data_IF_185069807582
#
_entry.id   IF_185069807582
#
_cell.length_a   1.000
_cell.length_b   1.000
_cell.length_c   1.000
_cell.angle_alpha   90.00
_cell.angle_beta   90.00
_cell.angle_gamma   90.00
#
_symmetry.space_group_name_H-M   'P 1'
#
loop_
_entity.id
_entity.type
_entity.pdbx_description
1 polymer ?
#
# COMPACT_ATOMS: atom_id res chain seq x y z
N UNK A 1 -27.86 -20.72 -6.22
CA UNK A 1 -26.26 -21.24 -6.34
C UNK A 1 -25.45 -19.98 -6.18
N UNK A 2 -25.64 -18.23 -6.34
CA UNK A 2 -24.89 -17.87 -5.91
C UNK A 2 -24.13 -17.84 -4.69
N UNK A 3 -24.89 -18.76 -3.98
CA UNK A 3 -24.01 -18.71 -2.29
C UNK A 3 -22.82 -19.85 -2.23
N UNK A 4 -23.48 -21.08 -3.35
CA UNK A 4 -22.74 -22.07 -3.27
C UNK A 4 -21.38 -21.78 -4.02
N UNK A 5 -21.19 -20.71 -5.29
CA UNK A 5 -20.51 -20.30 -6.41
C UNK A 5 -19.43 -19.27 -4.98
N UNK A 6 -20.09 -18.72 -4.29
CA UNK A 6 -19.56 -17.31 -3.51
C UNK A 6 -18.48 -18.29 -2.55
N UNK A 7 -19.00 -19.28 -1.70
CA UNK A 7 -18.33 -19.95 -1.00
C UNK A 7 -17.06 -21.05 -1.62
N UNK A 8 -17.04 -21.94 -2.50
CA UNK A 8 -16.00 -21.96 -3.48
C UNK A 8 -15.41 -20.90 -4.14
N UNK A 9 -15.37 -20.00 -4.30
CA UNK A 9 -14.73 -18.58 -4.76
C UNK A 9 -13.93 -17.99 -3.45
N UNK A 10 -14.88 -18.05 -2.31
CA UNK A 10 -14.44 -17.58 -0.37
C UNK A 10 -13.45 -18.61 -0.28
N UNK A 11 -13.19 -19.69 -0.52
CA UNK A 11 -12.09 -20.86 0.09
C UNK A 11 -10.79 -20.88 -0.43
N UNK A 12 -10.65 -20.38 -1.74
CA UNK A 12 -9.16 -20.48 -2.68
C UNK A 12 -9.63 -19.16 -3.41
N UNK A 13 -9.73 -18.23 -2.53
CA UNK A 13 -9.31 -16.74 -3.54
C UNK A 13 -7.24 -17.00 -3.34
N UNK A 14 -6.99 -16.63 -4.94
CA UNK A 14 -5.64 -16.77 -5.00
C UNK A 14 -5.48 -17.58 -6.49
N UNK A 15 -4.25 -17.81 -6.65
CA UNK A 15 -3.88 -18.10 -8.50
C UNK A 15 -4.39 -19.43 -8.97
N UNK A 16 -5.01 -20.31 -8.37
CA UNK A 16 -5.61 -20.96 -8.77
C UNK A 16 -7.08 -21.09 -9.54
N UNK A 17 -7.72 -20.03 -8.99
CA UNK A 17 -9.16 -19.72 -8.94
C UNK A 17 -9.06 -18.82 -10.09
N UNK A 18 -7.80 -17.77 -10.56
CA UNK A 18 -7.56 -16.99 -11.74
C UNK A 18 -7.23 -17.84 -12.66
N UNK A 19 -6.45 -19.26 -12.94
CA UNK A 19 -6.02 -19.40 -14.16
C UNK A 19 -7.03 -20.85 -14.08
N UNK A 20 -8.26 -21.35 -13.75
CA UNK A 20 -9.31 -21.85 -13.31
C UNK A 20 -10.89 -20.64 -14.56
N UNK A 21 -10.51 -19.45 -14.04
CA UNK A 21 -11.61 -19.02 -14.43
C UNK A 21 -10.92 -18.02 -15.82
N UNK A 22 -9.90 -17.61 -15.71
CA UNK A 22 -9.29 -17.47 -16.99
C UNK A 22 -9.20 -18.08 -17.96
N UNK A 23 -8.67 -19.33 -18.02
CA UNK A 23 -8.45 -20.66 -18.75
C UNK A 23 -10.10 -20.91 -19.37
N UNK A 24 -10.95 -20.91 -18.98
CA UNK A 24 -12.59 -20.71 -19.68
C UNK A 24 -12.83 -19.73 -20.68
N UNK A 25 -12.87 -18.59 -20.46
CA UNK A 25 -12.66 -17.32 -21.01
C UNK A 25 -11.86 -17.74 -22.40
N UNK A 26 -10.26 -17.91 -22.04
CA UNK A 26 -9.64 -17.90 -23.27
C UNK A 26 -9.77 -19.24 -24.23
N UNK A 27 -10.33 -20.40 -23.32
CA UNK A 27 -10.98 -21.76 -24.57
C UNK A 27 -12.00 -21.00 -25.45
N UNK A 28 -12.73 -20.59 -24.82
CA UNK A 28 -14.65 -20.36 -25.39
C UNK A 28 -13.87 -19.09 -26.50
N UNK A 29 -12.99 -18.53 -26.61
CA UNK A 29 -12.76 -16.58 -27.34
C UNK A 29 -11.77 -17.39 -28.01
N UNK A 30 -10.85 -18.33 -27.99
CA UNK A 30 -9.63 -18.58 -28.89
C UNK A 30 -9.52 -20.04 -29.38
N UNK A 31 -9.06 -20.81 -30.24
CA UNK A 31 -8.75 -22.14 -30.81
C UNK A 31 -8.23 -22.96 -29.82
N UNK A 32 -7.84 -22.24 -28.55
CA UNK A 32 -6.89 -22.89 -27.77
C UNK A 32 -7.53 -24.24 -26.98
N UNK A 33 -6.90 -24.90 -26.55
CA UNK A 33 -7.18 -26.26 -25.61
C UNK A 33 -7.38 -25.40 -23.87
N UNK A 34 -8.01 -25.71 -23.26
CA UNK A 34 -8.58 -25.46 -21.75
C UNK A 34 -7.18 -25.74 -20.66
N UNK A 35 -6.62 -26.58 -21.20
CA UNK A 35 -4.78 -27.08 -20.38
C UNK A 35 -3.72 -26.14 -20.98
N UNK A 36 -4.02 -25.65 -22.28
CA UNK A 36 -2.89 -24.76 -22.76
C UNK A 36 -3.14 -23.82 -22.17
N UNK A 37 -4.71 -23.52 -22.22
CA UNK A 37 -4.97 -21.55 -21.55
C UNK A 37 -4.45 -21.52 -19.99
N UNK A 38 -5.05 -23.29 -19.14
CA UNK A 38 -4.62 -22.69 -17.81
C UNK A 38 -3.41 -23.05 -17.53
N UNK A 39 -2.21 -23.66 -18.01
CA UNK A 39 -1.04 -23.38 -18.34
C UNK A 39 -0.17 -22.00 -18.78
N UNK A 40 -0.65 -21.94 -20.10
CA UNK A 40 -0.44 -19.97 -19.75
C UNK A 40 -0.26 -18.85 -18.75
N UNK A 41 -1.48 -19.14 -18.08
CA UNK A 41 -2.07 -18.29 -17.41
C UNK A 41 -1.59 -18.33 -16.08
N UNK A 42 -1.27 -19.71 -15.69
CA UNK A 42 -0.50 -20.47 -14.55
C UNK A 42 0.77 -19.41 -14.72
N UNK A 43 1.65 -19.77 -15.73
CA UNK A 43 3.17 -19.23 -15.77
C UNK A 43 3.17 -17.80 -16.14
N UNK A 44 2.00 -17.16 -16.53
CA UNK A 44 2.25 -15.81 -16.42
C UNK A 44 1.63 -14.84 -14.86
N UNK A 45 0.76 -15.49 -14.73
CA UNK A 45 1.15 -15.30 -13.20
C UNK A 45 2.00 -15.76 -12.33
N UNK A 46 2.70 -16.66 -12.27
CA UNK A 46 4.18 -17.04 -11.99
C UNK A 46 4.93 -15.84 -12.29
N UNK A 47 4.97 -15.70 -13.44
CA UNK A 47 6.37 -14.72 -13.60
C UNK A 47 6.01 -13.69 -13.42
N UNK A 48 4.80 -12.87 -13.39
CA UNK A 48 3.81 -11.50 -12.82
C UNK A 48 4.77 -11.41 -11.23
N UNK A 49 4.54 -12.81 -10.19
CA UNK A 49 5.15 -12.71 -9.02
C UNK A 49 6.07 -12.16 -8.68
N UNK A 50 7.28 -13.10 -9.95
CA UNK A 50 8.62 -13.28 -9.94
C UNK A 50 9.14 -11.85 -9.80
N UNK A 51 8.51 -11.40 -11.35
CA UNK A 51 8.94 -9.52 -11.92
C UNK A 51 8.30 -9.18 -11.03
N UNK A 52 7.40 -8.74 -10.19
CA UNK A 52 7.17 -8.27 -9.00
C UNK A 52 7.67 -8.12 -7.79
N UNK A 53 8.02 -9.32 -7.15
CA UNK A 53 9.09 -9.51 -6.53
C UNK A 53 10.18 -9.03 -6.42
N UNK A 54 11.32 -9.07 -7.40
CA UNK A 54 12.43 -8.73 -7.74
C UNK A 54 12.69 -7.58 -8.04
N UNK A 55 11.43 -6.79 -8.41
CA UNK A 55 10.79 -5.40 -8.71
C UNK A 55 11.10 -4.60 -6.85
N UNK A 56 10.14 -5.46 -5.94
CA UNK A 56 10.27 -5.40 -4.54
C UNK A 56 11.33 -4.94 -3.60
N UNK A 57 11.96 -6.41 -3.67
CA UNK A 57 13.49 -6.62 -3.30
C UNK A 57 14.23 -5.45 -3.51
N UNK A 58 14.41 -5.31 -4.25
CA UNK A 58 15.47 -3.97 -5.21
C UNK A 58 15.13 -2.51 -4.83
N UNK A 59 13.97 -2.47 -4.95
CA UNK A 59 13.41 -0.86 -3.96
C UNK A 59 13.36 -1.32 -2.26
N UNK A 60 13.24 -2.40 -1.57
CA UNK A 60 13.29 -2.07 -0.34
C UNK A 60 14.90 -2.16 0.30
N UNK A 61 15.84 -2.99 -0.39
CA UNK A 61 17.68 -2.66 -0.64
C UNK A 61 17.82 -1.16 -0.74
N UNK A 62 17.16 -0.67 -1.99
CA UNK A 62 17.63 1.18 -2.26
C UNK A 62 17.00 1.67 -0.48
N UNK A 63 15.78 1.68 0.18
CA UNK A 63 15.07 2.04 1.53
C UNK A 63 16.42 1.86 2.34
N UNK A 64 16.63 0.69 2.70
CA UNK A 64 17.56 -0.11 3.69
C UNK A 64 18.95 0.67 3.41
N UNK A 65 19.42 1.55 2.36
CA UNK A 65 20.49 1.83 2.04
C UNK A 65 20.52 3.61 1.91
N UNK A 66 19.17 3.82 2.05
CA UNK A 66 19.01 5.37 2.38
C UNK A 66 19.55 4.92 3.76
N UNK A 67 18.50 4.26 4.42
CA UNK A 67 18.52 4.27 6.13
C UNK A 67 20.38 4.38 6.32
N UNK A 68 21.09 3.24 6.25
CA UNK A 68 22.30 3.54 6.34
C UNK A 68 23.22 4.74 6.08
N UNK A 69 22.78 5.47 4.75
CA UNK A 69 23.03 6.42 4.67
C UNK A 69 22.96 7.89 5.46
N UNK A 70 21.69 7.77 6.12
CA UNK A 70 20.72 9.11 6.61
C UNK A 70 21.68 8.98 8.25
N UNK A 71 21.68 7.55 8.54
CA UNK A 71 21.98 7.27 10.04
C UNK A 71 23.30 7.18 9.75
N UNK A 72 24.23 7.27 8.91
CA UNK A 72 25.78 6.83 8.86
C UNK A 72 26.41 5.60 9.59
N UNK A 73 25.16 4.51 9.21
CA UNK A 73 25.49 3.38 9.53
C UNK A 73 26.45 2.58 8.01
N UNK A 74 27.80 2.45 8.05
CA UNK A 74 28.52 2.16 6.44
C UNK A 74 27.92 0.61 6.14
N UNK A 75 27.66 -0.25 7.27
CA UNK A 75 27.13 -1.88 7.07
C UNK A 75 25.98 -1.78 6.27
N UNK A 76 25.14 -1.24 6.57
CA UNK A 76 23.39 -1.02 5.90
C UNK A 76 23.74 -0.39 4.08
N UNK A 77 25.00 0.26 3.55
CA UNK A 77 25.33 0.80 2.72
C UNK A 77 25.63 -0.24 2.02
N UNK A 78 26.14 -1.40 2.15
CA UNK A 78 26.67 -2.86 1.37
C UNK A 78 25.43 -3.58 0.61
N UNK A 79 25.56 -3.59 -0.43
CA UNK A 79 24.42 -3.92 -1.18
C UNK A 79 23.77 -5.57 -0.48
N UNK A 80 24.97 -5.92 -0.49
CA UNK A 80 24.63 -7.98 0.13
C UNK A 80 23.78 -7.79 1.58
N UNK A 81 24.60 -6.74 2.73
CA UNK A 81 23.88 -6.86 3.82
C UNK A 81 22.60 -6.00 4.01
N UNK A 82 22.46 -4.22 2.53
CA UNK A 82 21.21 -4.52 2.46
C UNK A 82 20.09 -5.38 1.61
N UNK A 83 20.54 -6.18 0.55
CA UNK A 83 19.65 -7.39 0.17
C UNK A 83 19.04 -8.46 1.06
N UNK A 84 20.28 -8.61 1.86
CA UNK A 84 20.02 -9.62 3.38
C UNK A 84 18.58 -8.93 3.91
N UNK A 85 19.39 -8.01 4.51
CA UNK A 85 17.93 -7.32 5.46
C UNK A 85 16.65 -6.99 4.97
N UNK A 86 16.54 -7.01 3.18
CA UNK A 86 15.35 -6.67 2.57
C UNK A 86 14.40 -8.29 2.82
N UNK A 87 15.44 -9.09 2.19
CA UNK A 87 14.62 -10.33 1.98
C UNK A 87 14.66 -11.13 3.50
N UNK A 88 15.38 -10.92 4.87
CA UNK A 88 14.75 -11.38 5.56
C UNK A 88 13.90 -10.75 6.26
N UNK A 89 13.17 -9.14 5.87
CA UNK A 89 12.55 -9.01 6.84
C UNK A 89 10.85 -9.35 5.58
N UNK A 90 11.10 -9.46 4.42
CA UNK A 90 10.14 -9.90 3.63
C UNK A 90 9.51 -11.22 4.22
N UNK A 91 10.76 -12.73 4.43
CA UNK A 91 10.44 -13.60 4.94
C UNK A 91 9.83 -13.75 6.18
N UNK A 92 10.17 -12.78 7.07
CA UNK A 92 10.29 -12.60 8.50
C UNK A 92 8.06 -12.15 8.63
N UNK A 93 8.34 -11.40 7.35
CA UNK A 93 6.79 -11.24 7.67
C UNK A 93 5.60 -12.62 6.94
N UNK A 94 6.47 -12.72 5.82
CA UNK A 94 6.17 -14.33 4.87
C UNK A 94 5.56 -15.03 5.95
N UNK A 95 6.50 -15.37 6.50
CA UNK A 95 6.29 -16.73 7.61
C UNK A 95 5.70 -16.20 8.90
N UNK A 96 5.95 -15.30 9.50
CA UNK A 96 5.42 -14.71 10.98
C UNK A 96 3.68 -14.21 10.91
N UNK A 97 3.18 -14.37 9.64
CA UNK A 97 2.44 -14.08 9.02
C UNK A 97 1.39 -15.43 8.91
N UNK A 98 1.91 -16.20 8.32
CA UNK A 98 1.09 -17.43 7.90
C UNK A 98 1.64 -18.68 8.52
N UNK A 99 2.06 -18.73 9.89
CA UNK A 99 2.28 -20.28 10.35
C UNK A 99 3.16 -20.98 9.44
N UNK A 100 3.28 -22.42 9.91
CA UNK A 100 3.60 -23.83 8.90
C UNK A 100 2.35 -23.54 8.21
N UNK A 101 1.66 -23.53 7.50
CA UNK A 101 0.50 -22.97 6.96
C UNK A 101 0.49 -22.69 5.29
N UNK A 102 1.78 -21.78 5.09
CA UNK A 102 1.73 -21.41 4.31
C UNK A 102 0.92 -20.31 3.67
N UNK A 103 -0.30 -19.69 4.62
CA UNK A 103 -1.29 -18.91 3.96
C UNK A 103 -1.06 -17.22 4.61
N UNK A 104 0.39 -17.11 4.81
CA UNK A 104 0.69 -15.67 5.33
C UNK A 104 0.34 -14.62 4.20
N UNK A 105 0.18 -14.67 2.84
CA UNK A 105 0.02 -14.12 1.94
C UNK A 105 -2.09 -13.84 1.91
N UNK A 106 -2.80 -14.50 2.36
CA UNK A 106 -3.85 -14.21 2.93
C UNK A 106 -4.20 -13.26 4.32
N UNK A 107 -3.12 -14.05 4.79
CA UNK A 107 -3.56 -12.73 6.30
C UNK A 107 -3.05 -11.72 6.08
N UNK A 108 -1.63 -11.50 5.23
CA UNK A 108 -1.09 -10.03 5.14
C UNK A 108 -2.12 -9.10 4.48
N UNK A 109 -2.53 -9.67 3.50
CA UNK A 109 -3.73 -8.89 2.70
C UNK A 109 -4.50 -7.89 2.70
N UNK A 110 -4.67 -8.16 4.29
CA UNK A 110 -5.69 -6.56 4.45
C UNK A 110 -4.59 -5.12 4.94
N UNK A 111 -3.33 -5.81 5.35
CA UNK A 111 -2.25 -4.97 5.66
C UNK A 111 -1.90 -4.12 4.34
N UNK A 112 -1.75 -5.03 3.28
CA UNK A 112 -1.37 -4.17 2.08
C UNK A 112 -2.75 -3.15 1.80
N UNK A 113 -3.87 -3.92 1.73
CA UNK A 113 -4.84 -2.43 1.43
C UNK A 113 -4.85 -1.25 2.39
N UNK A 114 -4.73 -1.62 3.83
CA UNK A 114 -4.79 -0.41 4.44
C UNK A 114 -3.49 1.07 4.19
N UNK A 115 -2.37 -0.34 3.73
CA UNK A 115 -0.93 0.95 3.42
C UNK A 115 -1.26 1.51 1.99
N UNK A 116 -1.75 0.89 1.47
CA UNK A 116 -2.33 1.10 -0.41
C UNK A 116 -2.86 2.59 -0.20
N UNK A 117 -4.16 2.61 0.84
CA UNK A 117 -5.11 3.88 1.08
C UNK A 117 -3.82 5.34 2.04
N UNK A 118 -3.21 4.83 2.89
CA UNK A 118 -2.07 5.12 3.17
C UNK A 118 -1.69 6.22 2.16
N UNK A 119 -0.65 5.36 1.18
CA UNK A 119 -0.31 5.85 0.45
C UNK A 119 -0.95 6.79 -0.57
N UNK A 120 -2.30 6.64 -0.77
CA UNK A 120 -2.90 7.17 -1.68
C UNK A 120 -3.66 8.89 -0.79
N UNK A 121 -3.88 8.93 0.52
CA UNK A 121 -4.12 9.77 1.54
C UNK A 121 -2.58 10.75 1.23
N UNK A 122 -1.54 10.42 0.99
CA UNK A 122 0.03 11.04 1.35
C UNK A 122 -0.30 11.90 -0.35
N UNK A 123 -0.95 10.86 -1.38
CA UNK A 123 -0.84 11.64 -2.74
C UNK A 123 -1.53 12.33 -2.82
N UNK A 124 -3.07 12.44 -2.41
CA UNK A 124 -3.57 13.19 -2.19
C UNK A 124 -3.13 14.59 -1.83
N UNK A 125 -2.88 14.62 -1.14
CA UNK A 125 -1.79 15.46 0.09
C UNK A 125 -1.41 16.62 -0.81
N UNK A 126 -0.24 15.79 -0.96
CA UNK A 126 0.75 16.35 -2.28
C UNK A 126 0.07 17.68 -3.14
N UNK A 127 -1.05 16.57 -3.92
CA UNK A 127 -2.31 17.37 -4.83
C UNK A 127 -2.41 18.22 -4.33
N UNK A 128 -2.93 17.90 -3.11
CA UNK A 128 -3.66 19.50 -2.85
C UNK A 128 -2.80 21.00 -1.91
N UNK A 129 -1.67 19.81 -1.71
CA UNK A 129 -0.97 21.17 -1.26
C UNK A 129 -0.23 22.40 -2.69
N UNK A 130 -0.29 21.67 -3.79
CA UNK A 130 0.46 21.53 -5.03
C UNK A 130 -0.41 22.46 -5.64
N UNK A 131 -1.98 22.17 -5.41
CA UNK A 131 -2.65 23.36 -6.16
C UNK A 131 -3.20 24.37 -5.33
N UNK A 132 -3.67 24.32 -3.91
CA UNK A 132 -2.99 25.47 -3.14
C UNK A 132 -2.03 26.56 -3.49
N UNK A 133 -0.92 26.08 -3.53
CA UNK A 133 0.78 27.04 -4.40
C UNK A 133 -0.12 27.94 -5.99
N UNK A 134 -0.98 26.74 -6.82
CA UNK A 134 -1.19 27.00 -8.05
C UNK A 134 -2.02 28.36 -7.95
N UNK A 135 -2.76 28.94 -6.61
CA UNK A 135 -3.92 28.88 -6.56
C UNK A 135 -5.45 28.96 -7.15
N UNK A 136 -5.25 27.54 -7.55
CA UNK A 136 -6.36 26.51 -8.02
C UNK A 136 -7.31 25.58 -6.88
N UNK A 137 -8.76 25.49 -7.44
CA UNK A 137 -9.36 25.22 -6.53
C UNK A 137 -9.28 23.27 -5.75
N UNK A 138 -8.71 23.40 -4.50
CA UNK A 138 -7.87 22.40 -3.85
C UNK A 138 -9.13 21.54 -3.54
N UNK A 139 -10.48 21.74 -3.14
CA UNK A 139 -11.49 20.80 -2.58
C UNK A 139 -11.81 19.86 -3.02
N UNK A 140 -11.28 19.88 -4.57
CA UNK A 140 -11.58 18.40 -5.28
C UNK A 140 -11.15 17.25 -4.86
N UNK A 141 -9.42 17.73 -4.16
CA UNK A 141 -8.30 16.87 -4.11
C UNK A 141 -8.93 16.35 -2.41
N UNK A 142 -8.59 17.52 -1.52
CA UNK A 142 -9.13 17.79 -0.45
C UNK A 142 -10.00 16.79 0.58
N UNK A 143 -11.39 16.95 0.00
CA UNK A 143 -12.58 15.60 0.42
C UNK A 143 -11.96 14.29 0.22
N UNK A 144 -11.65 14.10 -1.03
CA UNK A 144 -10.95 12.49 -1.34
C UNK A 144 -10.29 12.14 -0.53
N UNK A 145 -9.00 13.12 0.26
CA UNK A 145 -8.01 12.67 1.23
C UNK A 145 -8.64 12.81 2.28
N UNK A 146 -9.27 13.41 2.73
CA UNK A 146 -9.87 13.27 4.32
C UNK A 146 -10.53 11.91 4.64
N UNK A 147 -11.40 11.81 3.22
CA UNK A 147 -12.31 10.59 3.14
C UNK A 147 -11.74 9.65 3.29
N UNK A 148 -10.73 9.17 2.29
CA UNK A 148 -9.82 7.90 2.08
C UNK A 148 -8.67 8.07 3.67
N UNK A 149 -8.48 8.70 4.14
CA UNK A 149 -7.29 8.43 5.22
C UNK A 149 -8.19 8.15 6.65
N UNK A 150 -9.41 9.07 6.40
CA UNK A 150 -10.36 8.69 7.78
C UNK A 150 -10.43 6.97 7.65
N UNK A 151 -10.98 6.66 6.44
CA UNK A 151 -11.47 5.17 6.32
C UNK A 151 -10.17 4.39 6.58
N UNK A 152 -9.23 4.96 5.78
CA UNK A 152 -7.99 3.80 6.08
C UNK A 152 -7.48 3.75 7.81
N UNK A 153 -8.01 4.71 8.23
CA UNK A 153 -7.81 4.94 9.86
C UNK A 153 -8.43 4.07 10.37
N UNK A 154 -10.14 3.63 10.00
CA UNK A 154 -11.52 2.91 10.83
C UNK A 154 -10.74 1.71 10.42
N UNK A 155 -10.30 1.85 9.25
CA UNK A 155 -10.02 0.16 8.89
C UNK A 155 -8.92 -0.79 9.41
N UNK A 156 -8.01 -0.05 9.67
CA UNK A 156 -6.90 -0.25 10.69
C UNK A 156 -7.30 -0.15 12.09
N UNK A 157 -8.08 -0.04 12.47
CA UNK A 157 -8.25 0.36 14.03
C UNK A 157 -9.06 -1.38 14.60
N UNK A 158 -10.43 -1.46 13.21
CA UNK A 158 -11.03 -2.54 13.15
C UNK A 158 -10.32 -3.89 12.72
N UNK A 159 -9.01 -3.82 11.99
CA UNK A 159 -8.10 -4.90 11.83
C UNK A 159 -7.68 -4.90 13.33
N UNK A 160 -6.43 -4.18 13.71
CA UNK A 160 -5.72 -4.57 15.16
C UNK A 160 -6.69 -5.08 15.66
N UNK A 161 -8.15 -4.29 16.31
CA UNK A 161 -8.90 -5.58 17.13
C UNK A 161 -8.97 -6.87 17.06
N UNK A 162 -9.17 -7.51 15.36
CA UNK A 162 -9.18 -8.55 14.99
C UNK A 162 -8.34 -9.12 15.45
N UNK A 163 -6.87 -8.93 15.01
CA UNK A 163 -5.37 -9.08 15.39
C UNK A 163 -4.82 -9.52 16.67
N UNK A 164 -5.47 -8.89 17.56
CA UNK A 164 -4.86 -8.69 18.92
C UNK A 164 -6.20 -10.07 19.45
N UNK A 165 -7.25 -9.61 19.70
CA UNK A 165 -8.10 -10.09 19.66
C UNK A 165 -9.02 -11.22 19.30
N UNK A 166 -9.38 -11.17 18.34
CA UNK A 166 -10.28 -12.51 16.98
C UNK A 166 -9.83 -13.65 16.74
N UNK A 167 -8.25 -13.50 16.10
CA UNK A 167 -7.57 -14.02 15.76
C UNK A 167 -5.76 -13.91 16.04
N UNK A 168 -5.22 -13.93 16.72
CA UNK A 168 -3.92 -13.77 17.50
C UNK A 168 -2.82 -13.95 16.87
N UNK A 169 -2.25 -12.80 15.54
CA UNK A 169 -1.15 -12.53 15.07
C UNK A 169 -0.30 -11.57 15.87
N UNK A 170 -0.13 -11.41 17.03
CA UNK A 170 1.38 -10.58 17.44
C UNK A 170 2.07 -9.82 16.54
N UNK A 171 2.76 -10.70 15.25
CA UNK A 171 3.58 -10.10 14.56
C UNK A 171 3.32 -8.97 13.59
N UNK A 172 1.97 -9.64 12.78
CA UNK A 172 0.92 -8.60 12.26
C UNK A 172 0.35 -7.52 13.03
N UNK A 173 -0.01 -7.58 14.09
CA UNK A 173 -0.70 -6.80 15.29
C UNK A 173 0.15 -5.52 15.79
N UNK A 174 1.91 -5.96 15.38
CA UNK A 174 2.67 -4.83 15.55
C UNK A 174 3.13 -4.09 14.24
N UNK A 175 2.91 -4.88 13.75
CA UNK A 175 2.68 -4.09 12.08
C UNK A 175 1.98 -2.95 12.05
N UNK A 176 0.17 -3.60 12.16
CA UNK A 176 -0.75 -3.01 12.12
C UNK A 176 -0.58 -1.23 13.16
N UNK A 177 -0.02 -1.49 14.23
CA UNK A 177 0.64 -0.31 14.91
C UNK A 177 1.22 0.57 14.32
N UNK A 178 2.27 0.24 13.29
CA UNK A 178 3.04 1.21 13.20
C UNK A 178 2.31 1.74 12.31
N UNK A 179 1.23 1.03 11.11
CA UNK A 179 0.79 1.74 9.71
C UNK A 179 -0.52 2.80 10.67
N UNK A 180 -1.15 2.64 11.88
CA UNK A 180 -1.82 3.67 12.46
C UNK A 180 -1.33 4.71 12.88
N UNK A 181 -0.07 4.37 13.50
CA UNK A 181 0.91 5.52 13.61
C UNK A 181 1.36 6.04 12.39
N UNK A 182 1.39 6.11 11.53
CA UNK A 182 2.04 6.43 10.04
C UNK A 182 0.36 7.12 9.34
N UNK A 183 -0.24 6.67 9.49
CA UNK A 183 -1.76 7.22 9.16
C UNK A 183 -2.44 8.30 10.44
N UNK A 184 -1.93 8.31 11.50
CA UNK A 184 -2.11 9.68 12.42
C UNK A 184 -0.85 10.55 11.61
N UNK A 185 -0.09 10.05 11.66
CA UNK A 185 0.73 11.33 11.08
C UNK A 185 0.71 11.68 9.81
N UNK A 186 0.49 11.14 8.87
CA UNK A 186 0.11 12.20 7.68
C UNK A 186 -1.21 12.84 7.99
N UNK A 187 -2.31 12.30 8.43
CA UNK A 187 -2.93 13.58 8.68
C UNK A 187 -3.06 14.49 9.46
N UNK A 188 -1.90 14.58 10.51
CA UNK A 188 -1.36 15.38 11.36
C UNK A 188 -0.72 16.37 10.10
N UNK A 189 0.39 15.91 9.47
CA UNK A 189 0.67 16.26 8.27
C UNK A 189 0.17 17.12 7.48
N UNK A 190 -1.02 16.51 7.14
CA UNK A 190 -2.08 17.54 6.17
C UNK A 190 -2.90 18.30 6.79
N UNK A 191 -2.83 18.57 7.74
CA UNK A 191 -3.50 19.42 8.49
C UNK A 191 -2.72 20.42 8.63
N UNK A 192 -1.73 20.65 9.24
CA UNK A 192 -0.15 20.91 9.23
C UNK A 192 0.12 21.89 8.13
N UNK A 193 0.50 21.26 6.80
CA UNK A 193 0.61 21.61 5.39
C UNK A 193 -0.16 22.50 4.79
N UNK A 194 -1.73 22.08 5.19
CA UNK A 194 -2.70 22.76 4.65
C UNK A 194 -2.97 24.72 5.37
N UNK A 195 -2.79 24.65 6.99
CA UNK A 195 -2.74 25.18 7.60
C UNK A 195 -1.79 26.51 6.92
N UNK A 196 -0.14 25.97 6.96
CA UNK A 196 0.84 26.69 6.42
C UNK A 196 1.02 27.34 5.17
N UNK A 197 0.49 26.82 4.24
CA UNK A 197 0.16 27.13 2.89
C UNK A 197 -1.34 28.28 2.33
N UNK A 198 -1.98 28.33 3.33
CA UNK A 198 -2.98 29.35 3.87
C UNK A 198 -2.69 30.63 3.99
N UNK A 199 -1.83 29.87 4.99
CA UNK A 199 -1.01 31.67 5.74
C UNK A 199 -0.03 32.42 4.95
N UNK A 200 0.70 31.50 4.10
CA UNK A 200 1.60 31.67 3.13
C UNK A 200 0.83 32.73 1.85
N UNK A 201 -0.46 32.17 1.58
CA UNK A 201 -0.85 32.91 0.43
C UNK A 201 -2.00 34.04 0.98
N UNK A 202 -2.58 34.18 2.22
CA UNK A 202 -2.83 35.17 2.37
C UNK A 202 -2.15 36.76 2.93
N UNK A 203 -0.96 36.53 3.60
CA UNK A 203 0.49 37.31 3.74
C UNK A 203 0.71 37.72 2.27
N UNK A 204 1.15 36.75 1.20
CA UNK A 204 1.71 37.40 0.22
C UNK A 204 0.41 38.01 -0.59
N UNK A 205 -1.22 38.05 -0.47
CA UNK A 205 -1.97 38.90 -1.22
C UNK A 205 -2.23 40.16 0.17
N UNK A 206 -2.30 40.21 1.31
CA UNK A 206 -1.91 41.09 1.67
C UNK A 206 -0.67 42.50 1.50
N UNK A 207 0.45 41.93 0.86
CA UNK A 207 1.75 42.76 0.84
C UNK A 207 1.10 42.98 -0.96
N UNK A 208 0.88 42.37 -1.61
CA UNK A 208 0.47 43.10 -3.27
C UNK A 208 -0.81 44.31 -2.65
N UNK A 209 -1.58 44.23 -1.71
CA UNK A 209 -2.38 45.31 -1.83
C UNK A 209 -1.73 46.36 -1.04
N UNK A 210 -0.70 46.28 -0.43
CA UNK A 210 -0.75 47.21 -0.04
C UNK A 210 0.93 48.29 -0.75
N UNK A 211 1.02 47.67 -1.90
CA UNK A 211 2.31 47.80 -2.87
C UNK A 211 1.62 49.12 -3.75
N UNK A 212 0.27 49.28 -4.16
CA UNK A 212 -0.23 49.91 -5.04
C UNK A 212 0.18 51.24 -4.76
N UNK A 213 1.22 52.43 -5.49
CA UNK A 213 0.91 53.75 -5.90
C UNK A 213 -0.20 54.09 -6.28
N UNK A 214 -1.61 54.39 -5.73
CA UNK A 214 -2.50 54.53 -6.52
C UNK A 214 -1.88 56.15 -7.39
#
# INVERSE_FOLDING_TARGET
>A
DWQATYSEFGGTIGIPTFVAGGSQIVADGTPLSREFASTLLAVMAVLFAGTTMDAGVRLQRYIVQEWGTIYKIPALQNGYIATFAAVAACLTLAFGAGGRDGQGGMTIWPLFGTTNQLLAGLTLLVLSVMLVKLGRRYIFTLVPMVFVTLMALAAAVVQLWSLFYTNPNYVLGVVDVFIIILAIYVLLESVSAFRRERSAVESSSELSQTDWPG
#
